data_IF_379195427362
#
_entry.id   IF_379195427362
#
_cell.length_a   1.000
_cell.length_b   1.000
_cell.length_c   1.000
_cell.angle_alpha   90.00
_cell.angle_beta   90.00
_cell.angle_gamma   90.00
#
_symmetry.space_group_name_H-M   'P 1'
#
loop_
_entity.id
_entity.type
_entity.pdbx_description
1 polymer ?
#
# COMPACT_ATOMS: atom_id res chain seq x y z
N UNK A 1 -16.35 25.46 -11.90
CA UNK A 1 -15.46 24.62 -11.13
C UNK A 1 -15.05 23.90 -12.78
N UNK A 2 -14.10 23.56 -13.68
CA UNK A 2 -13.51 22.78 -14.66
C UNK A 2 -14.15 21.57 -14.72
N UNK A 3 -15.08 21.08 -15.87
CA UNK A 3 -15.25 20.23 -16.08
C UNK A 3 -14.01 18.64 -15.47
N UNK A 4 -13.86 18.62 -14.62
CA UNK A 4 -13.02 17.38 -14.67
C UNK A 4 -13.46 15.84 -15.65
N UNK A 5 -12.74 15.82 -16.44
CA UNK A 5 -12.69 14.93 -17.54
C UNK A 5 -12.96 13.56 -16.92
N UNK A 6 -14.24 12.68 -16.72
CA UNK A 6 -14.19 11.43 -16.71
C UNK A 6 -13.57 10.38 -17.76
N UNK A 7 -12.37 10.01 -17.37
CA UNK A 7 -11.66 9.18 -18.09
C UNK A 7 -10.89 7.71 -17.97
N UNK A 8 -11.60 7.04 -17.01
CA UNK A 8 -10.87 6.11 -16.13
C UNK A 8 -12.27 5.20 -16.49
N UNK A 9 -12.21 4.36 -16.67
CA UNK A 9 -13.08 3.12 -16.50
C UNK A 9 -12.63 2.23 -15.24
N UNK A 10 -13.52 0.90 -15.33
CA UNK A 10 -13.39 0.27 -14.07
C UNK A 10 -12.29 -0.78 -14.12
N UNK A 11 -11.87 -1.02 -15.59
CA UNK A 11 -10.36 -1.38 -15.43
C UNK A 11 -9.36 -0.74 -14.53
N UNK A 12 -9.23 0.45 -15.13
CA UNK A 12 -8.34 1.43 -14.52
C UNK A 12 -8.56 1.12 -12.73
N UNK A 13 -9.93 1.52 -12.49
CA UNK A 13 -9.87 1.46 -10.86
C UNK A 13 -9.47 -0.36 -10.49
N UNK A 14 -9.83 -1.06 -10.92
CA UNK A 14 -9.17 -2.44 -10.50
C UNK A 14 -7.79 -2.17 -10.33
N UNK A 15 -7.23 -1.88 -11.42
CA UNK A 15 -5.94 -1.90 -12.10
C UNK A 15 -5.01 -0.92 -10.92
N UNK A 16 -5.95 0.00 -10.32
CA UNK A 16 -5.33 1.05 -9.24
C UNK A 16 -5.28 0.20 -7.67
N UNK A 17 -6.11 -0.75 -7.62
CA UNK A 17 -6.64 -1.82 -6.24
C UNK A 17 -5.76 -2.52 -6.13
N UNK A 18 -5.36 -3.56 -7.84
CA UNK A 18 -4.58 -4.75 -7.51
C UNK A 18 -3.49 -4.00 -7.89
N UNK A 19 -2.78 -2.95 -8.71
CA UNK A 19 -1.66 -3.12 -9.21
C UNK A 19 -0.85 -2.30 -8.63
N UNK A 20 -1.65 -1.37 -7.61
CA UNK A 20 -0.93 -0.62 -6.22
C UNK A 20 -0.16 -1.73 -4.80
N UNK A 21 -1.83 -2.77 -4.41
CA UNK A 21 -1.31 -3.72 -3.48
C UNK A 21 0.02 -4.49 -4.09
N UNK A 22 -0.50 -4.96 -5.37
CA UNK A 22 0.58 -6.42 -5.32
C UNK A 22 1.49 -6.00 -5.55
N UNK A 23 2.99 -5.19 -4.95
CA UNK A 23 3.72 -4.55 -5.09
C UNK A 23 5.00 -5.00 -4.85
N UNK A 24 6.30 -5.22 -3.86
CA UNK A 24 7.19 -5.99 -3.44
C UNK A 24 6.63 -6.44 -2.32
N UNK A 25 5.54 -6.49 -1.65
CA UNK A 25 5.34 -6.75 -0.37
C UNK A 25 4.57 -8.07 -0.31
N UNK A 26 4.13 -8.87 -1.26
CA UNK A 26 3.77 -10.17 -1.08
C UNK A 26 5.30 -11.24 -1.24
N UNK A 27 6.03 -10.68 -2.20
CA UNK A 27 7.72 -11.13 -2.81
C UNK A 27 8.26 -11.22 -1.51
N UNK A 28 8.61 -10.03 -0.59
CA UNK A 28 9.60 -9.84 0.38
C UNK A 28 8.95 -10.44 1.80
N UNK A 29 7.72 -10.83 1.89
CA UNK A 29 7.70 -10.93 3.18
C UNK A 29 6.95 -12.38 3.23
N UNK A 30 7.30 -13.15 2.40
CA UNK A 30 6.63 -14.97 2.90
C UNK A 30 7.26 -15.38 3.82
N UNK A 31 8.69 -15.64 3.42
CA UNK A 31 9.40 -16.65 4.40
C UNK A 31 9.21 -15.71 5.83
N UNK A 32 9.19 -14.62 6.27
CA UNK A 32 9.57 -14.19 7.14
C UNK A 32 7.78 -13.99 8.22
N UNK A 33 6.84 -14.01 6.95
CA UNK A 33 5.43 -14.57 7.84
C UNK A 33 5.72 -16.08 8.21
N UNK A 34 6.14 -16.93 7.25
CA UNK A 34 6.17 -18.71 7.84
C UNK A 34 6.84 -18.89 8.89
N UNK A 35 8.14 -17.88 9.22
CA UNK A 35 9.30 -17.82 10.05
C UNK A 35 8.12 -17.59 11.76
N UNK A 36 7.80 -16.77 11.37
CA UNK A 36 6.86 -15.72 12.57
C UNK A 36 5.67 -17.10 12.80
N UNK A 37 5.51 -17.92 12.17
CA UNK A 37 4.54 -18.49 12.13
C UNK A 37 4.49 -20.07 12.89
N UNK A 38 5.88 -20.14 13.17
CA UNK A 38 6.73 -21.51 13.56
C UNK A 38 6.77 -22.34 12.44
N UNK A 39 7.54 -21.83 11.20
CA UNK A 39 7.78 -22.91 10.53
C UNK A 39 6.38 -23.43 10.00
N UNK A 40 4.93 -23.47 10.25
CA UNK A 40 3.71 -24.23 9.60
C UNK A 40 2.67 -23.44 8.87
N UNK A 41 2.58 -23.99 7.54
CA UNK A 41 2.21 -23.25 6.55
C UNK A 41 0.75 -23.24 6.61
N UNK A 42 -0.07 -24.06 7.86
CA UNK A 42 -1.30 -23.43 8.49
C UNK A 42 -1.47 -22.42 9.01
N UNK A 43 -0.82 -22.23 10.19
CA UNK A 43 -0.76 -21.01 10.71
C UNK A 43 -0.76 -19.56 10.05
N UNK A 44 0.92 -19.93 8.89
CA UNK A 44 1.47 -18.93 8.22
C UNK A 44 -0.02 -18.40 7.14
N UNK A 45 -1.05 -19.10 6.93
CA UNK A 45 -2.15 -19.23 5.53
C UNK A 45 -3.16 -18.41 6.55
N UNK A 46 -3.10 -18.66 8.02
CA UNK A 46 -4.24 -18.13 8.59
C UNK A 46 -3.93 -16.66 8.73
N UNK A 47 -2.47 -16.53 8.85
CA UNK A 47 -2.13 -14.95 9.03
C UNK A 47 -2.38 -14.14 7.90
N UNK A 48 -2.44 -14.65 7.01
CA UNK A 48 -2.39 -13.99 5.47
C UNK A 48 -4.05 -14.00 5.27
N UNK A 49 -4.88 -14.72 5.41
CA UNK A 49 -6.01 -15.14 5.75
C UNK A 49 -6.40 -13.91 6.93
N UNK A 50 -6.65 -13.69 7.40
CA UNK A 50 -7.17 -12.81 8.90
C UNK A 50 -6.42 -11.28 7.89
N UNK A 51 -5.44 -10.51 7.28
CA UNK A 51 -4.73 -9.90 7.28
C UNK A 51 -5.94 -9.04 5.47
N UNK A 52 -6.02 -10.54 4.84
CA UNK A 52 -6.68 -10.14 3.71
C UNK A 52 -8.26 -9.96 3.93
N UNK A 53 -8.74 -10.25 5.21
CA UNK A 53 -10.02 -10.27 5.84
C UNK A 53 -10.55 -8.95 5.88
N UNK A 54 -9.48 -8.51 6.95
CA UNK A 54 -8.98 -6.87 7.63
C UNK A 54 -9.49 -5.97 6.23
N UNK A 55 -8.54 -6.64 5.30
CA UNK A 55 -8.44 -5.29 4.18
C UNK A 55 -9.52 -5.58 3.37
N UNK A 56 -10.65 -6.64 3.06
CA UNK A 56 -11.73 -6.68 2.32
C UNK A 56 -13.15 -6.36 2.96
N UNK A 57 -12.86 -6.05 4.87
CA UNK A 57 -13.88 -5.99 5.00
C UNK A 57 -13.45 -4.15 4.95
N UNK A 58 -12.42 -3.17 5.49
CA UNK A 58 -12.17 -2.09 5.42
C UNK A 58 -12.17 -1.71 3.52
N UNK A 59 -12.29 -2.14 3.08
CA UNK A 59 -12.40 -1.91 1.16
C UNK A 59 -13.92 -1.98 1.04
N UNK A 60 -14.82 -2.60 1.85
CA UNK A 60 -16.21 -3.29 1.95
C UNK A 60 -16.86 -1.80 2.12
N UNK A 61 -16.18 -1.58 3.41
CA UNK A 61 -16.82 -0.16 4.04
C UNK A 61 -16.32 1.16 3.53
N UNK A 62 -15.42 1.36 2.15
CA UNK A 62 -14.90 1.81 1.71
C UNK A 62 -15.66 1.80 0.80
N UNK A 63 -16.20 0.93 0.32
CA UNK A 63 -17.61 1.00 -1.02
C UNK A 63 -18.63 1.64 -1.15
N UNK A 64 -19.29 0.99 0.85
CA UNK A 64 -20.00 1.46 0.77
C UNK A 64 -20.33 3.12 0.55
N UNK A 65 -18.92 3.89 1.89
CA UNK A 65 -19.05 5.31 1.29
C UNK A 65 -18.87 6.13 -0.20
N UNK A 66 -18.12 5.40 -1.02
CA UNK A 66 -18.31 5.84 -2.00
C UNK A 66 -19.91 5.29 -3.05
N UNK A 67 -20.22 4.46 -2.19
CA UNK A 67 -22.17 4.44 -3.22
C UNK A 67 -22.67 5.77 -2.91
N UNK A 68 -22.40 6.65 -1.62
CA UNK A 68 -22.97 7.39 -1.49
C UNK A 68 -22.42 8.90 -1.28
N UNK A 69 -21.27 9.44 -1.49
CA UNK A 69 -20.34 10.27 -1.51
C UNK A 69 -19.48 10.33 -2.95
N UNK A 70 -19.50 11.46 -3.39
CA UNK A 70 -19.19 11.61 -5.36
C UNK A 70 -18.43 12.92 -4.83
N UNK A 71 -18.02 13.19 -4.05
CA UNK A 71 -16.99 14.65 -3.88
C UNK A 71 -15.46 13.70 -4.52
N UNK A 72 -14.60 14.89 -4.36
CA UNK A 72 -13.68 14.69 -5.29
C UNK A 72 -12.64 13.97 -4.79
N UNK A 73 -12.71 13.90 -3.10
CA UNK A 73 -11.70 13.47 -2.64
C UNK A 73 -11.18 12.16 -1.66
N UNK A 74 -12.11 11.66 -2.34
CA UNK A 74 -12.18 9.62 -1.79
C UNK A 74 -12.49 9.76 -0.41
N UNK A 75 -11.41 9.38 0.29
CA UNK A 75 -11.36 8.63 1.37
C UNK A 75 -11.50 9.86 2.17
N UNK A 76 -10.94 11.04 2.10
CA UNK A 76 -10.65 12.10 2.73
C UNK A 76 -12.19 12.71 3.05
N UNK A 77 -12.91 13.05 2.14
CA UNK A 77 -14.75 13.36 2.34
C UNK A 77 -15.19 11.99 2.52
N UNK A 78 -14.81 10.98 2.88
CA UNK A 78 -15.66 9.92 3.55
C UNK A 78 -15.27 10.10 5.29
N UNK A 79 -13.80 10.41 5.81
CA UNK A 79 -13.35 10.63 6.99
C UNK A 79 -14.26 11.92 7.41
N UNK A 80 -14.29 12.74 6.64
CA UNK A 80 -14.81 14.31 6.59
C UNK A 80 -16.09 14.07 7.01
N UNK A 81 -17.01 13.45 6.56
CA UNK A 81 -18.67 12.89 6.37
C UNK A 81 -18.62 12.31 7.75
N UNK A 82 -17.94 11.10 7.96
CA UNK A 82 -17.58 10.53 9.52
C UNK A 82 -17.41 11.25 10.83
N UNK A 83 -16.76 12.10 10.85
CA UNK A 83 -16.12 13.26 11.82
C UNK A 83 -16.38 14.81 11.66
N UNK A 84 -15.30 15.71 10.97
CA UNK A 84 -15.66 17.16 10.57
C UNK A 84 -14.31 16.92 9.74
N UNK A 85 -14.76 18.44 9.39
CA UNK A 85 -13.80 19.33 8.33
C UNK A 85 -12.30 18.93 8.76
N UNK A 86 -12.26 19.78 9.99
CA UNK A 86 -10.44 19.68 10.67
C UNK A 86 -9.75 18.30 10.36
N UNK A 87 -10.88 16.71 11.07
CA UNK A 87 -9.90 15.59 10.50
C UNK A 87 -9.87 15.50 9.17
N UNK A 88 -10.93 15.97 8.34
CA UNK A 88 -10.86 15.41 7.03
C UNK A 88 -9.80 16.03 6.53
N UNK A 89 -9.45 17.14 6.78
CA UNK A 89 -8.30 17.58 6.15
C UNK A 89 -7.04 17.57 7.07
N UNK A 90 -6.85 17.66 8.48
CA UNK A 90 -5.96 16.43 8.64
C UNK A 90 -5.01 15.36 8.16
N UNK A 91 -6.20 14.23 7.86
CA UNK A 91 -5.92 13.21 7.02
C UNK A 91 -5.14 13.20 5.57
N UNK A 92 -5.45 14.49 5.19
CA UNK A 92 -5.34 15.09 3.29
C UNK A 92 -3.62 15.35 3.88
N UNK A 93 -3.96 16.08 4.92
CA UNK A 93 -2.39 16.57 5.25
C UNK A 93 -1.43 14.95 5.47
N UNK A 94 -1.47 14.42 6.06
CA UNK A 94 -0.78 13.14 6.58
C UNK A 94 -0.52 12.05 5.35
N UNK A 95 -2.02 12.25 4.11
CA UNK A 95 -1.87 11.10 3.06
C UNK A 95 -0.83 12.18 2.34
N UNK A 96 -0.80 13.18 2.30
CA UNK A 96 0.07 13.79 0.67
C UNK A 96 1.23 14.06 1.69
N UNK A 97 1.45 14.18 2.90
CA UNK A 97 3.00 14.80 3.45
C UNK A 97 4.01 13.63 4.05
N UNK A 98 2.80 12.40 4.27
CA UNK A 98 3.56 11.46 5.02
C UNK A 98 3.66 9.94 4.03
N UNK A 99 2.12 9.48 4.30
CA UNK A 99 1.97 8.12 3.70
C UNK A 99 2.16 7.94 2.41
N UNK A 100 2.17 8.91 1.44
CA UNK A 100 1.95 8.27 -0.24
C UNK A 100 3.59 8.62 -0.46
N UNK A 101 4.45 9.46 0.25
CA UNK A 101 5.46 9.84 0.04
C UNK A 101 6.62 8.74 0.45
N UNK A 102 6.14 8.52 1.76
CA UNK A 102 6.98 7.25 2.07
C UNK A 102 6.66 5.43 1.63
N UNK A 103 5.69 5.61 0.92
CA UNK A 103 5.58 4.05 0.44
C UNK A 103 6.09 4.23 -1.01
N UNK A 104 6.29 5.72 -1.82
CA UNK A 104 6.38 6.11 -3.18
C UNK A 104 8.55 5.69 -2.73
N UNK A 105 8.17 6.44 -1.76
CA UNK A 105 10.55 6.37 -1.44
C UNK A 105 11.00 5.00 -1.33
N UNK A 106 9.99 4.10 -0.76
CA UNK A 106 10.86 2.59 0.13
C UNK A 106 10.23 1.91 -1.37
N UNK A 107 9.14 1.98 -2.09
CA UNK A 107 9.15 1.20 -3.02
C UNK A 107 10.24 1.50 -4.13
N UNK A 108 10.56 2.93 -4.33
CA UNK A 108 11.54 2.62 -5.66
C UNK A 108 12.79 2.74 -5.55
N UNK A 109 13.18 2.27 -3.89
CA UNK A 109 14.48 1.87 -3.53
C UNK A 109 14.41 0.30 -3.98
N UNK A 110 13.66 -0.36 -3.48
CA UNK A 110 13.35 -1.79 -3.71
C UNK A 110 13.08 -1.88 -5.31
N UNK A 111 12.47 -1.07 -6.43
CA UNK A 111 12.86 -1.31 -7.86
C UNK A 111 14.02 -0.87 -8.11
N UNK A 112 14.93 0.10 -7.74
CA UNK A 112 16.22 0.27 -7.80
C UNK A 112 17.14 -1.33 -7.24
N UNK A 113 17.26 -1.45 -6.53
CA UNK A 113 17.75 -2.85 -5.37
C UNK A 113 17.34 -4.18 -6.78
N UNK A 114 16.12 -4.01 -7.31
CA UNK A 114 15.91 -5.49 -8.17
C UNK A 114 16.35 -5.46 -9.52
N UNK A 115 16.48 -3.60 -10.27
CA UNK A 115 17.20 -3.31 -11.33
C UNK A 115 18.39 -3.82 -11.40
N UNK A 116 19.49 -3.57 -10.16
CA UNK A 116 21.23 -3.41 -9.98
C UNK A 116 21.12 -5.32 -9.53
N UNK A 117 19.93 -6.14 -9.32
CA UNK A 117 20.44 -7.54 -9.20
C UNK A 117 20.33 -7.97 -10.46
N UNK A 118 19.25 -7.49 -11.30
CA UNK A 118 18.82 -7.70 -12.85
C UNK A 118 19.98 -7.98 -13.95
N UNK A 119 20.66 -6.94 -13.67
CA UNK A 119 21.84 -6.78 -14.34
C UNK A 119 23.17 -7.29 -13.77
N UNK A 120 23.19 -8.08 -12.38
CA UNK A 120 24.38 -8.43 -12.21
C UNK A 120 25.59 -7.81 -11.26
N UNK A 121 24.96 -6.52 -10.81
CA UNK A 121 25.37 -5.90 -9.64
C UNK A 121 25.41 -6.09 -8.45
N UNK A 122 25.84 -6.15 -7.50
CA UNK A 122 25.47 -6.30 -5.89
C UNK A 122 25.39 -4.73 -4.98
N UNK A 123 24.44 -4.10 -5.79
CA UNK A 123 24.25 -3.19 -4.92
C UNK A 123 22.79 -3.27 -4.05
N UNK A 124 23.08 -3.05 -2.64
CA UNK A 124 22.02 -3.41 -1.34
C UNK A 124 21.05 -2.29 -1.25
N UNK A 125 20.09 -2.37 -0.34
CA UNK A 125 18.99 -1.60 -0.70
C UNK A 125 19.85 0.09 -0.16
N UNK A 126 20.72 -0.45 1.33
CA UNK A 126 21.37 0.78 1.40
C UNK A 126 22.38 1.70 0.94
N UNK A 127 22.77 0.92 -0.54
CA UNK A 127 23.88 1.77 -1.26
C UNK A 127 22.98 3.10 -1.74
N UNK A 128 24.64 4.29 -1.65
CA UNK A 128 24.17 5.38 -2.20
C UNK A 128 23.22 5.26 -3.81
N UNK A 129 23.95 4.09 -4.61
CA UNK A 129 24.15 4.45 -5.70
C UNK A 129 22.29 3.87 -5.94
N UNK A 130 21.98 3.25 -4.85
CA UNK A 130 20.27 3.23 -5.67
C UNK A 130 19.75 3.75 -4.86
N UNK A 131 19.85 4.44 -3.91
CA UNK A 131 19.04 5.42 -3.35
C UNK A 131 19.16 6.82 -5.10
N UNK A 132 20.28 7.18 -5.41
CA UNK A 132 20.44 8.19 -6.69
C UNK A 132 19.76 7.49 -7.56
N UNK A 133 19.23 5.88 -8.15
CA UNK A 133 18.91 5.53 -9.25
C UNK A 133 16.84 5.41 -8.85
N UNK A 134 16.77 5.59 -7.54
CA UNK A 134 15.38 5.32 -7.43
C UNK A 134 14.98 7.12 -7.31
N UNK A 135 15.77 7.95 -6.96
CA UNK A 135 15.69 9.30 -7.18
C UNK A 135 15.16 9.93 -8.28
N UNK A 136 15.80 8.98 -9.43
CA UNK A 136 15.35 8.94 -10.85
C UNK A 136 14.16 8.16 -11.50
N UNK A 137 13.90 7.12 -11.12
CA UNK A 137 12.90 7.03 -10.98
C UNK A 137 11.67 7.63 -10.81
N UNK A 138 11.36 8.02 -9.46
CA UNK A 138 10.77 8.95 -8.78
C UNK A 138 10.19 10.31 -9.47
N UNK A 139 11.76 10.53 -10.14
CA UNK A 139 11.43 11.96 -11.10
C UNK A 139 10.74 11.67 -12.27
N UNK A 140 11.02 10.96 -12.82
CA UNK A 140 10.41 10.38 -14.29
C UNK A 140 8.97 10.01 -14.23
N UNK A 141 8.31 9.03 -12.92
CA UNK A 141 7.20 9.18 -12.80
C UNK A 141 6.47 10.55 -12.61
N UNK A 142 7.14 11.37 -11.98
CA UNK A 142 6.15 12.59 -11.19
C UNK A 142 6.46 13.72 -12.46
N UNK A 143 7.29 13.42 -13.70
CA UNK A 143 7.37 13.98 -15.23
C UNK A 143 6.23 13.31 -16.08
N UNK A 144 6.32 11.87 -15.58
CA UNK A 144 5.09 11.22 -16.73
C UNK A 144 3.97 11.35 -15.87
N UNK A 145 3.55 11.66 -14.73
CA UNK A 145 2.16 11.41 -14.45
C UNK A 145 1.65 13.36 -14.28
N UNK A 146 2.93 14.30 -14.46
CA UNK A 146 2.32 15.61 -14.89
C UNK A 146 2.21 15.64 -16.21
N UNK A 147 2.64 15.45 -17.01
CA UNK A 147 2.73 15.46 -18.20
C UNK A 147 1.68 14.59 -19.00
N UNK A 148 1.29 12.97 -18.87
CA UNK A 148 1.23 12.60 -19.56
C UNK A 148 -0.05 11.40 -18.80
N UNK A 149 -0.65 11.91 -18.04
CA UNK A 149 -1.75 10.96 -17.18
C UNK A 149 -2.79 9.70 -17.42
N UNK A 150 -2.63 10.43 -19.16
CA UNK A 150 -3.21 9.10 -19.60
C UNK A 150 -2.02 7.59 -20.28
N UNK A 151 -0.38 8.23 -20.25
CA UNK A 151 0.38 7.56 -20.39
C UNK A 151 0.76 6.55 -19.39
N UNK A 152 0.60 7.56 -18.40
CA UNK A 152 0.39 6.73 -16.85
C UNK A 152 -0.43 5.15 -16.49
N UNK A 153 -1.63 5.90 -17.07
CA UNK A 153 -2.67 5.01 -16.99
C UNK A 153 -2.62 3.96 -17.74
N UNK A 154 -2.19 4.31 -18.65
CA UNK A 154 -1.77 3.24 -19.23
C UNK A 154 -0.52 1.95 -18.95
N UNK A 155 0.55 2.67 -18.64
CA UNK A 155 1.42 2.03 -18.15
C UNK A 155 1.01 1.15 -16.83
N UNK A 156 0.07 1.68 -15.95
CA UNK A 156 -0.51 1.02 -14.92
C UNK A 156 -0.93 -0.08 -14.95
N UNK A 157 -1.74 -0.38 -16.10
CA UNK A 157 -2.44 -1.15 -16.15
C UNK A 157 -1.78 -2.14 -16.82
N UNK A 158 -1.00 -1.98 -17.46
CA UNK A 158 0.61 -2.89 -18.67
C UNK A 158 1.04 -3.73 -16.88
N UNK A 159 1.99 -2.34 -16.18
CA UNK A 159 2.52 -3.15 -15.47
C UNK A 159 1.72 -3.70 -14.13
N UNK A 160 0.16 -3.36 -14.27
CA UNK A 160 -0.49 -4.96 -13.41
C UNK A 160 -0.91 -6.29 -14.06
N UNK A 161 -0.86 -6.57 -15.58
CA UNK A 161 -1.03 -7.28 -16.01
C UNK A 161 0.14 -7.73 -16.16
N UNK A 162 1.76 -7.76 -15.52
CA UNK A 162 2.75 -7.77 -15.87
C UNK A 162 2.86 -8.89 -15.00
N UNK A 163 2.89 -7.83 -13.51
CA UNK A 163 3.21 -8.36 -12.33
C UNK A 163 2.10 -9.74 -11.57
N UNK A 164 0.88 -9.88 -12.63
CA UNK A 164 0.40 -10.95 -12.45
C UNK A 164 1.14 -12.40 -12.43
N UNK A 165 1.56 -12.17 -13.63
CA UNK A 165 1.91 -13.66 -14.36
C UNK A 165 3.46 -13.97 -13.36
N UNK A 166 3.80 -13.51 -12.84
CA UNK A 166 4.72 -14.43 -11.87
C UNK A 166 4.19 -15.55 -10.75
N UNK A 167 3.10 -14.26 -10.30
CA UNK A 167 2.40 -14.95 -9.54
C UNK A 167 1.83 -16.16 -10.47
N UNK A 168 1.14 -16.07 -11.17
CA UNK A 168 0.32 -17.27 -11.93
C UNK A 168 1.30 -18.48 -12.31
N UNK A 169 2.39 -17.61 -12.69
CA UNK A 169 3.58 -18.84 -13.09
C UNK A 169 3.86 -19.68 -11.53
N UNK A 170 4.38 -18.81 -11.13
CA UNK A 170 4.44 -20.17 -9.42
C UNK A 170 3.06 -21.03 -8.85
N UNK A 171 1.61 -20.24 -9.37
CA UNK A 171 0.52 -21.27 -8.38
C UNK A 171 0.62 -22.13 -9.45
N UNK A 172 0.98 -22.30 -10.95
CA UNK A 172 1.24 -23.71 -11.86
C UNK A 172 2.09 -24.12 -11.36
N UNK A 173 3.43 -23.76 -11.16
CA UNK A 173 4.27 -24.75 -10.83
C UNK A 173 3.90 -25.30 -9.09
N UNK A 174 3.55 -24.74 -8.64
CA UNK A 174 3.45 -26.00 -7.11
C UNK A 174 2.79 -26.41 -7.16
N UNK A 175 1.73 -26.35 -7.80
CA UNK A 175 0.32 -27.61 -8.59
C UNK A 175 1.11 -28.78 -8.78
N UNK A 176 2.05 -28.69 -9.85
CA UNK A 176 3.61 -29.39 -9.90
C UNK A 176 4.34 -30.18 -9.32
N UNK A 177 4.63 -29.11 -8.20
CA UNK A 177 6.24 -29.54 -7.26
C UNK A 177 6.40 -30.75 -7.40
N UNK A 178 5.74 -31.65 -7.01
CA UNK A 178 6.08 -33.00 -6.64
C UNK A 178 6.39 -33.78 -7.58
N UNK A 179 6.10 -33.39 -9.04
CA UNK A 179 6.72 -34.12 -10.61
C UNK A 179 7.71 -33.40 -11.23
N UNK A 180 8.17 -31.76 -10.32
CA UNK A 180 8.89 -31.31 -10.78
C UNK A 180 10.32 -31.24 -9.61
N UNK A 181 10.40 -31.22 -8.43
CA UNK A 181 11.54 -31.54 -8.10
C UNK A 181 11.47 -32.68 -6.77
N UNK A 182 10.40 -33.57 -6.92
CA UNK A 182 10.44 -34.91 -6.37
C UNK A 182 9.24 -34.86 -5.48
N UNK A 183 8.78 -36.19 -4.84
CA UNK A 183 8.00 -36.66 -4.34
C UNK A 183 8.30 -36.10 -2.84
N UNK A 184 9.18 -35.69 -2.53
CA UNK A 184 9.23 -34.80 -1.10
C UNK A 184 8.87 -33.34 -0.62
N UNK A 185 8.10 -33.27 -2.43
CA UNK A 185 7.82 -31.69 -2.21
C UNK A 185 5.79 -31.98 -2.56
N UNK A 186 5.73 -30.81 -2.64
CA UNK A 186 4.28 -30.86 -3.42
C UNK A 186 3.26 -29.59 -2.24
N UNK A 187 2.27 -29.98 -2.62
CA UNK A 187 0.84 -29.00 -1.83
C UNK A 187 0.68 -29.89 -0.27
N UNK A 188 0.66 -31.63 -0.25
CA UNK A 188 -0.10 -32.14 1.40
C UNK A 188 1.80 -31.88 2.03
N UNK A 189 2.64 -31.83 1.22
CA UNK A 189 3.90 -32.14 1.93
C UNK A 189 4.08 -30.54 2.82
N UNK A 190 4.01 -29.52 2.10
CA UNK A 190 3.86 -28.45 2.41
C UNK A 190 2.78 -27.77 4.05
N UNK A 191 1.50 -28.83 3.66
CA UNK A 191 0.68 -28.66 4.79
C UNK A 191 1.16 -29.90 5.88
N UNK A 192 1.85 -30.90 5.82
CA UNK A 192 2.15 -31.74 6.96
C UNK A 192 3.67 -31.67 7.95
N UNK A 193 4.71 -31.03 6.80
CA UNK A 193 5.72 -30.95 7.06
C UNK A 193 6.12 -29.26 7.61
N UNK A 194 6.15 -29.09 9.13
CA UNK A 194 6.44 -27.69 9.16
C UNK A 194 8.14 -27.75 9.32
N UNK A 195 8.79 -26.17 9.09
CA UNK A 195 10.01 -26.01 9.84
C UNK A 195 9.89 -25.97 10.93
N UNK A 196 11.09 -27.26 11.46
CA UNK A 196 11.65 -27.32 12.62
C UNK A 196 12.50 -25.45 13.11
N UNK A 197 12.21 -25.28 15.10
CA UNK A 197 13.49 -24.42 15.42
C UNK A 197 12.75 -23.11 15.45
N UNK A 198 11.59 -23.14 15.28
CA UNK A 198 10.95 -21.67 15.05
C UNK A 198 9.67 -21.06 16.23
N UNK A 199 9.66 -20.59 16.57
CA UNK A 199 8.40 -19.92 17.96
C UNK A 199 7.50 -19.23 16.98
N UNK A 200 6.86 -19.87 17.27
CA UNK A 200 4.93 -18.91 16.94
C UNK A 200 5.02 -17.11 17.59
N UNK A 201 4.89 -16.94 16.85
CA UNK A 201 4.33 -15.19 16.62
C UNK A 201 3.58 -14.87 16.67
N UNK A 202 2.21 -15.12 15.98
CA UNK A 202 1.31 -15.09 15.67
C UNK A 202 0.68 -13.62 15.02
N UNK A 203 0.60 -12.70 16.14
CA UNK A 203 0.39 -11.47 15.98
C UNK A 203 1.44 -10.60 15.43
N UNK A 204 2.92 -11.08 15.11
CA UNK A 204 3.96 -10.12 13.85
C UNK A 204 3.57 -11.29 12.71
N UNK A 205 3.28 -12.27 12.83
CA UNK A 205 2.95 -13.04 10.89
C UNK A 205 1.86 -12.24 10.92
N UNK A 206 0.73 -11.48 11.37
CA UNK A 206 -0.51 -11.09 10.77
C UNK A 206 0.11 -9.60 10.52
N UNK A 207 0.83 -8.79 11.45
CA UNK A 207 1.17 -7.76 10.92
C UNK A 207 2.07 -7.37 9.95
N UNK A 208 3.09 -8.63 9.67
CA UNK A 208 3.78 -8.28 8.46
C UNK A 208 2.77 -8.22 7.62
N UNK A 209 1.80 -9.40 7.47
CA UNK A 209 0.96 -9.19 6.10
C UNK A 209 -0.15 -7.35 5.98
N UNK A 210 0.04 -7.18 6.76
CA UNK A 210 -0.76 -5.41 6.85
C UNK A 210 0.27 -4.64 5.73
N UNK A 211 1.37 -4.85 5.80
CA UNK A 211 2.28 -4.29 4.67
C UNK A 211 1.81 -4.58 3.47
N UNK A 212 1.99 -6.15 3.12
CA UNK A 212 1.87 -6.33 1.92
C UNK A 212 0.07 -6.45 0.71
N UNK A 213 -0.85 -6.22 2.22
CA UNK A 213 -2.01 -5.76 1.78
C UNK A 213 -2.56 -4.19 1.85
N UNK A 214 -1.41 -3.36 2.04
CA UNK A 214 -1.42 -2.13 1.87
C UNK A 214 -1.73 -1.29 0.16
N UNK A 215 -2.09 -0.16 -0.02
CA UNK A 215 -2.52 0.99 -0.75
C UNK A 215 -3.85 0.67 -1.96
N UNK A 216 -4.62 -0.30 -1.74
CA UNK A 216 -5.70 -0.59 -1.91
C UNK A 216 -6.51 0.96 -2.01
N UNK A 217 -6.41 1.79 -1.11
CA UNK A 217 -7.01 2.91 -0.83
C UNK A 217 -6.76 4.29 -1.92
N UNK A 218 -5.40 3.99 -2.16
CA UNK A 218 -5.11 4.73 -3.24
C UNK A 218 -5.88 5.09 -4.58
N UNK A 219 -7.05 3.92 -4.75
CA UNK A 219 -7.71 3.87 -6.19
C UNK A 219 -8.92 5.13 -5.46
N UNK A 220 -9.18 5.19 -4.56
CA UNK A 220 -10.19 6.36 -4.01
C UNK A 220 -9.66 7.92 -4.82
N UNK A 221 -8.49 7.77 -4.85
CA UNK A 221 -7.80 9.51 -5.42
C UNK A 221 -8.30 9.80 -6.38
N UNK A 222 -8.99 8.64 -7.64
CA UNK A 222 -9.49 8.46 -9.19
C UNK A 222 -10.81 8.92 -9.06
N UNK A 223 -11.76 9.02 -8.15
CA UNK A 223 -12.88 9.31 -8.01
C UNK A 223 -14.06 10.01 -8.83
N UNK A 224 -13.23 10.95 -8.65
CA UNK A 224 -13.36 12.42 -9.40
C UNK A 224 -13.25 12.33 -11.12
N UNK A 225 -12.37 11.78 -11.84
CA UNK A 225 -12.27 10.99 -13.16
C UNK A 225 -12.51 9.79 -13.51
N UNK A 226 -13.13 8.65 -12.78
CA UNK A 226 -13.77 7.59 -13.00
C UNK A 226 -15.16 8.11 -13.53
N UNK A 227 -15.05 7.12 -14.40
CA UNK A 227 -16.91 6.69 -15.38
C UNK A 227 -17.53 6.25 -14.25
N UNK A 228 -19.05 6.70 -14.09
CA UNK A 228 -19.99 5.54 -12.92
C UNK A 228 -19.40 5.58 -11.97
N UNK A 229 -18.41 6.50 -11.17
CA UNK A 229 -17.74 5.98 -9.69
C UNK A 229 -18.56 5.63 -9.17
N UNK A 230 -19.76 5.69 -8.79
CA UNK A 230 -20.61 5.16 -7.59
C UNK A 230 -21.20 3.44 -8.11
N UNK A 231 -20.67 3.34 -8.98
CA UNK A 231 -20.98 1.81 -9.53
C UNK A 231 -19.19 1.37 -9.53
N UNK A 232 -18.72 1.72 -9.89
CA UNK A 232 -17.10 1.52 -10.55
C UNK A 232 -16.21 1.55 -9.44
N UNK A 233 -16.20 2.40 -8.69
CA UNK A 233 -15.73 2.54 -7.28
C UNK A 233 -15.47 1.46 -6.13
N UNK A 234 -17.36 1.35 -5.96
CA UNK A 234 -16.86 0.21 -5.32
C UNK A 234 -16.63 -1.20 -5.73
N UNK A 235 -16.90 -1.97 -7.06
CA UNK A 235 -16.56 -3.04 -7.69
C UNK A 235 -15.07 -3.19 -7.39
N UNK A 236 -14.67 -2.14 -8.34
CA UNK A 236 -13.03 -1.91 -7.82
C UNK A 236 -12.31 -2.29 -6.90
N UNK A 237 -12.91 -1.42 -5.57
CA UNK A 237 -12.55 -1.92 -4.28
C UNK A 237 -12.72 -3.03 -3.66
N UNK A 238 -14.80 -3.54 -4.03
CA UNK A 238 -14.53 -4.77 -3.26
C UNK A 238 -13.70 -5.85 -4.18
N UNK A 239 -13.83 -6.04 -5.89
CA UNK A 239 -13.65 -6.87 -6.60
C UNK A 239 -11.74 -6.89 -6.30
N UNK A 240 -11.49 -6.20 -6.30
CA UNK A 240 -9.80 -6.16 -6.12
C UNK A 240 -9.31 -6.49 -4.84
N UNK A 241 -9.90 -6.23 -4.05
CA UNK A 241 -9.11 -6.72 -2.67
C UNK A 241 -9.49 -8.49 -2.56
N UNK A 242 -10.95 -8.97 -2.58
CA UNK A 242 -10.70 -9.94 -2.75
C UNK A 242 -10.12 -11.03 -3.88
N UNK A 243 -9.49 -10.34 -5.03
CA UNK A 243 -8.68 -11.14 -6.15
C UNK A 243 -7.31 -10.68 -5.60
N UNK A 244 -6.96 -9.82 -4.71
CA UNK A 244 -5.63 -10.07 -3.95
C UNK A 244 -5.37 -11.27 -3.32
N UNK A 245 -6.74 -11.08 -2.08
CA UNK A 245 -6.70 -12.18 -1.18
C UNK A 245 -6.20 -13.47 -2.02
N UNK A 246 -6.81 -14.36 -2.98
CA UNK A 246 -6.97 -15.26 -3.09
C UNK A 246 -5.76 -15.44 -4.03
N UNK A 247 -4.77 -14.20 -4.70
CA UNK A 247 -3.43 -14.59 -5.71
C UNK A 247 -2.49 -14.69 -4.44
N UNK A 248 -2.95 -13.68 -3.44
CA UNK A 248 -1.73 -14.46 -2.01
C UNK A 248 -1.96 -15.62 -1.34
N UNK A 249 -2.82 -15.97 -1.30
CA UNK A 249 -3.33 -17.61 -0.53
C UNK A 249 -2.33 -18.56 -1.70
N UNK A 250 -3.02 -18.50 -3.19
CA UNK A 250 -2.66 -19.48 -3.85
C UNK A 250 -1.08 -19.45 -4.00
N UNK A 251 -0.46 -18.25 -4.26
CA UNK A 251 1.02 -17.63 -4.50
C UNK A 251 1.69 -18.53 -3.64
N UNK A 252 1.26 -18.39 -1.76
CA UNK A 252 2.16 -18.77 -1.04
C UNK A 252 1.93 -20.17 -0.59
N UNK A 253 0.75 -20.92 -1.08
CA UNK A 253 0.91 -22.45 -1.13
C UNK A 253 1.84 -22.64 -1.84
N UNK A 254 1.95 -22.33 -3.05
CA UNK A 254 2.49 -22.81 -4.58
C UNK A 254 4.32 -22.39 -3.91
N UNK A 255 4.41 -21.32 -3.13
CA UNK A 255 5.92 -21.48 -3.26
C UNK A 255 6.26 -22.55 -2.04
N UNK A 256 5.55 -22.61 -0.56
CA UNK A 256 5.77 -23.87 -0.12
C UNK A 256 5.69 -25.43 -0.39
N UNK A 257 5.27 -25.03 -1.69
CA UNK A 257 5.03 -26.49 -1.43
C UNK A 257 5.98 -26.95 -2.90
N UNK A 258 6.98 -25.70 -3.34
CA UNK A 258 8.27 -25.78 -4.23
C UNK A 258 8.75 -25.79 -3.85
N UNK A 259 9.44 -25.62 -2.45
CA UNK A 259 10.76 -24.94 -2.19
C UNK A 259 10.46 -25.43 -0.52
N UNK A 260 9.67 -26.39 -0.09
CA UNK A 260 9.26 -27.12 1.72
C UNK A 260 9.22 -25.26 2.29
N UNK A 261 8.71 -25.70 3.36
CA UNK A 261 8.44 -24.62 4.30
C UNK A 261 10.08 -24.12 4.43
N UNK A 262 10.76 -24.95 4.98
CA UNK A 262 11.95 -24.53 5.70
C UNK A 262 12.91 -23.96 4.14
N UNK A 263 12.95 -24.40 3.30
CA UNK A 263 13.42 -23.65 1.89
C UNK A 263 12.90 -22.50 1.57
N UNK A 264 11.92 -21.98 2.11
CA UNK A 264 10.48 -20.96 1.66
C UNK A 264 11.65 -19.72 2.67
N UNK A 265 11.28 -20.19 4.37
CA UNK A 265 12.25 -19.37 5.32
C UNK A 265 13.54 -19.22 4.93
N UNK A 266 14.63 -19.98 4.55
CA UNK A 266 16.06 -19.79 4.61
C UNK A 266 15.97 -18.63 3.16
N UNK A 267 15.18 -18.84 2.27
CA UNK A 267 15.56 -18.00 0.83
C UNK A 267 14.65 -16.70 1.04
N UNK A 268 13.84 -17.00 1.70
CA UNK A 268 12.85 -15.32 2.39
C UNK A 268 12.51 -14.17 1.15
N UNK A 269 12.97 -13.33 1.05
CA UNK A 269 12.91 -12.41 -0.10
C UNK A 269 13.15 -13.22 -1.40
N UNK A 270 14.24 -13.93 -1.49
CA UNK A 270 14.54 -15.05 -2.56
C UNK A 270 13.92 -15.85 -3.05
N UNK A 271 13.15 -16.09 -1.77
CA UNK A 271 12.54 -17.42 -2.59
C UNK A 271 11.26 -17.65 -4.04
N UNK A 272 10.89 -16.47 -4.49
CA UNK A 272 10.03 -17.18 -5.53
C UNK A 272 11.47 -16.96 -6.41
N UNK A 273 12.63 -16.00 -6.96
CA UNK A 273 13.95 -15.86 -7.44
C UNK A 273 13.90 -17.70 -7.49
N UNK A 274 14.51 -18.31 -6.46
CA UNK A 274 14.99 -19.96 -6.19
C UNK A 274 14.23 -20.60 -7.17
N UNK A 275 12.72 -20.37 -7.13
CA UNK A 275 11.31 -21.29 -7.83
C UNK A 275 11.96 -21.06 -9.56
N UNK A 276 12.10 -20.04 -9.63
CA UNK A 276 12.34 -19.48 -11.31
C UNK A 276 13.40 -20.08 -11.40
N UNK A 277 14.60 -19.85 -10.37
CA UNK A 277 16.39 -20.75 -11.33
C UNK A 277 16.02 -21.84 -11.36
N UNK A 278 15.20 -22.36 -10.49
CA UNK A 278 15.25 -24.29 -9.97
C UNK A 278 14.86 -24.63 -11.49
N UNK A 279 13.59 -23.51 -12.37
CA UNK A 279 13.11 -24.38 -13.26
C UNK A 279 13.78 -24.13 -14.57
N UNK A 280 14.69 -22.66 -14.80
CA UNK A 280 14.93 -22.30 -16.07
C UNK A 280 16.37 -21.64 -15.67
N UNK A 281 17.22 -22.25 -14.89
CA UNK A 281 18.48 -21.48 -14.53
C UNK A 281 18.80 -20.12 -13.87
N UNK A 282 19.56 -19.54 -14.32
CA UNK A 282 19.82 -18.40 -14.06
C UNK A 282 19.30 -17.64 -15.27
N UNK A 283 18.78 -17.85 -16.25
CA UNK A 283 18.15 -17.18 -16.72
C UNK A 283 16.60 -16.64 -15.86
N UNK A 284 16.00 -18.07 -15.69
CA UNK A 284 14.84 -17.81 -15.04
C UNK A 284 14.82 -16.80 -13.64
N UNK A 285 15.77 -16.82 -12.94
CA UNK A 285 15.96 -15.85 -12.10
C UNK A 285 16.18 -14.04 -12.45
N UNK A 286 16.72 -14.28 -13.89
CA UNK A 286 16.53 -12.92 -13.99
C UNK A 286 15.58 -12.00 -14.63
N UNK A 287 14.31 -13.22 -15.46
CA UNK A 287 13.37 -13.16 -15.60
C UNK A 287 12.61 -12.71 -14.50
N UNK A 288 12.22 -13.55 -13.39
CA UNK A 288 11.21 -13.26 -12.51
C UNK A 288 11.91 -11.66 -11.44
N UNK A 289 12.98 -11.43 -11.32
CA UNK A 289 14.00 -10.00 -11.13
C UNK A 289 13.04 -8.60 -11.83
N UNK A 290 13.36 -9.20 -12.94
CA UNK A 290 12.58 -8.18 -13.50
C UNK A 290 10.67 -7.92 -13.84
N UNK A 291 10.41 -9.18 -13.43
CA UNK A 291 8.76 -8.99 -12.57
C UNK A 291 8.17 -8.01 -11.63
N UNK A 292 9.61 -8.60 -10.78
CA UNK A 292 9.44 -8.26 -9.37
C UNK A 292 9.88 -6.44 -9.69
N UNK A 293 10.71 -5.78 -10.67
CA UNK A 293 11.14 -4.81 -10.74
C UNK A 293 9.67 -4.22 -11.24
N UNK A 294 9.11 -4.55 -12.04
CA UNK A 294 8.00 -3.73 -13.10
C UNK A 294 6.97 -3.71 -11.75
N UNK A 295 6.91 -4.57 -11.13
CA UNK A 295 5.59 -4.95 -10.05
C UNK A 295 5.79 -3.41 -8.92
N UNK A 296 7.28 -3.50 -8.87
CA UNK A 296 7.54 -2.50 -7.78
C UNK A 296 7.76 -1.25 -8.51
N UNK A 297 7.80 -0.56 -10.07
CA UNK A 297 7.70 0.33 -10.77
C UNK A 297 5.92 1.13 -10.83
N UNK A 298 4.98 -0.16 -10.99
CA UNK A 298 3.46 0.02 -11.05
C UNK A 298 3.21 0.31 -9.83
N UNK A 299 3.53 0.35 -8.81
CA UNK A 299 3.63 0.52 -7.02
C UNK A 299 3.89 1.83 -7.68
N UNK A 300 5.56 2.26 -7.76
CA UNK A 300 5.21 3.89 -7.55
C UNK A 300 4.85 4.25 -8.14
N UNK A 301 4.67 3.91 -9.39
CA UNK A 301 3.57 5.18 -10.30
C UNK A 301 2.44 5.53 -9.85
N UNK A 302 1.10 4.33 -9.30
CA UNK A 302 0.19 4.53 -8.36
C UNK A 302 0.14 5.34 -7.27
N UNK A 303 1.29 5.18 -6.71
CA UNK A 303 1.32 6.02 -5.72
C UNK A 303 1.84 7.56 -5.84
N UNK A 304 2.70 7.63 -6.72
CA UNK A 304 3.18 9.00 -7.31
C UNK A 304 2.21 10.00 -7.85
N UNK A 305 0.98 9.42 -8.42
CA UNK A 305 -0.27 9.55 -9.31
C UNK A 305 -0.67 10.45 -7.74
N UNK A 306 -0.90 9.69 -6.62
CA UNK A 306 -1.60 10.13 -5.21
C UNK A 306 -0.81 11.41 -5.02
N UNK A 307 0.62 11.39 -5.29
CA UNK A 307 1.27 12.22 -4.40
C UNK A 307 0.96 13.45 -5.39
N UNK A 308 1.14 13.68 -6.27
CA UNK A 308 0.79 14.59 -7.10
C UNK A 308 -0.35 15.24 -7.56
N UNK A 309 -1.65 14.54 -6.48
CA UNK A 309 -2.66 15.03 -6.54
C UNK A 309 -3.08 15.58 -5.49
N UNK A 310 -2.77 15.04 -4.23
CA UNK A 310 -3.12 15.34 -2.84
C UNK A 310 -3.16 17.02 -2.74
N UNK A 311 -1.92 17.79 -2.85
CA UNK A 311 -2.19 19.48 -2.41
C UNK A 311 -3.15 19.94 -3.36
N UNK A 312 -3.10 19.47 -4.35
CA UNK A 312 -4.24 20.00 -5.42
C UNK A 312 -5.45 19.75 -4.83
N UNK A 313 -6.06 18.64 -4.51
CA UNK A 313 -7.18 18.25 -3.84
C UNK A 313 -7.53 18.87 -2.64
N UNK A 314 -6.60 19.28 -1.91
CA UNK A 314 -6.66 20.56 -1.06
C UNK A 314 -6.92 21.61 -1.48
N UNK A 315 -6.05 21.98 -2.09
CA UNK A 315 -6.84 23.71 -2.52
C UNK A 315 -7.85 24.26 -3.50
N UNK A 316 -8.50 22.90 -4.21
CA UNK A 316 -9.73 23.16 -5.06
C UNK A 316 -10.59 23.46 -3.66
N UNK A 317 -10.26 23.28 -2.00
CA UNK A 317 -11.44 23.48 -1.14
C UNK A 317 -10.87 24.90 -0.73
N UNK A 318 -9.73 24.93 -1.13
CA UNK A 318 -9.67 26.58 -0.66
C UNK A 318 -8.66 26.59 0.67
N UNK A 319 -7.81 25.21 1.10
CA UNK A 319 -7.33 25.00 1.77
C UNK A 319 -6.00 24.79 1.50
N UNK A 320 -4.34 24.30 2.58
CA UNK A 320 -3.21 23.64 1.80
C UNK A 320 -2.62 24.73 1.50
N UNK A 321 -1.28 24.67 1.15
CA UNK A 321 -0.16 25.58 0.62
C UNK A 321 -0.94 26.14 -0.61
N UNK A 322 -0.43 27.11 -0.42
CA UNK A 322 -1.09 28.26 -1.48
C UNK A 322 -1.64 28.31 -2.25
N UNK A 323 -3.44 28.15 -1.72
CA UNK A 323 -4.88 26.74 -2.64
C UNK A 323 -4.73 27.85 -3.09
N UNK A 324 -4.95 29.26 -4.14
CA UNK A 324 -5.55 30.33 -4.99
C UNK A 324 -4.68 29.88 -6.08
N UNK A 325 -2.91 29.36 -6.02
CA UNK A 325 -2.24 29.02 -6.98
C UNK A 325 -1.93 27.71 -7.29
N UNK A 326 -2.35 26.78 -6.36
CA UNK A 326 -2.29 25.39 -6.46
C UNK A 326 -3.42 24.63 -7.07
N UNK A 327 -4.42 25.18 -7.11
CA UNK A 327 -6.06 25.12 -7.64
C UNK A 327 -5.93 25.44 -9.23
N UNK A 328 -4.69 26.13 -9.18
CA UNK A 328 -4.75 26.61 -11.20
C UNK A 328 -4.40 25.62 -12.08
N UNK A 329 -5.07 25.18 -12.79
CA UNK A 329 -4.40 23.76 -14.03
C UNK A 329 -4.00 24.87 -15.13
N UNK A 330 -2.93 24.14 -15.85
CA UNK A 330 -2.43 24.70 -16.98
C UNK A 330 -3.27 24.03 -18.26
N UNK A 331 -3.22 24.80 -19.36
CA UNK A 331 -4.03 24.57 -20.70
C UNK A 331 -3.63 22.93 -21.19
N UNK A 332 -4.96 22.01 -21.27
CA UNK A 332 -4.83 20.45 -21.12
C UNK A 332 -4.42 19.86 -19.86
N UNK A 333 -4.26 20.64 -18.93
CA UNK A 333 -3.66 19.32 -17.74
C UNK A 333 -4.42 18.97 -16.81
N UNK A 334 -4.68 17.89 -16.20
CA UNK A 334 -5.11 17.25 -15.23
C UNK A 334 -4.89 17.29 -13.85
N UNK A 335 -3.67 18.04 -13.59
CA UNK A 335 -3.07 17.65 -12.43
C UNK A 335 -2.25 19.51 -12.47
N UNK A 336 -1.88 19.68 -11.27
CA UNK A 336 -1.64 21.30 -11.05
C UNK A 336 0.22 21.24 -10.73
N UNK A 337 0.65 21.83 -11.50
CA UNK A 337 2.29 21.55 -11.76
C UNK A 337 3.27 22.07 -9.70
N UNK A 338 2.28 23.23 -9.19
CA UNK A 338 2.73 23.38 -7.67
C UNK A 338 2.20 21.76 -6.95
N UNK A 339 1.29 21.54 -7.29
CA UNK A 339 0.53 20.11 -6.17
C UNK A 339 2.20 19.12 -6.75
N UNK A 340 2.28 18.99 -8.00
CA UNK A 340 3.14 17.96 -8.64
C UNK A 340 4.81 18.17 -8.01
N UNK A 341 5.07 19.56 -7.65
CA UNK A 341 6.16 19.94 -7.23
C UNK A 341 6.43 19.42 -5.45
N UNK A 342 5.34 19.87 -4.79
CA UNK A 342 5.33 19.54 -3.63
C UNK A 342 5.03 17.93 -3.11
N UNK A 343 4.44 17.71 -3.85
CA UNK A 343 4.33 15.77 -3.35
C UNK A 343 5.74 15.15 -3.69
N UNK A 344 6.38 15.84 -4.70
CA UNK A 344 8.01 15.90 -5.53
C UNK A 344 8.58 16.12 -4.06
N UNK A 345 9.01 17.28 -3.82
CA UNK A 345 9.74 17.77 -2.06
C UNK A 345 9.21 16.70 -1.00
N UNK A 346 7.86 16.55 -1.36
CA UNK A 346 7.94 15.52 -0.03
C UNK A 346 8.44 13.98 0.10
N UNK A 347 8.05 13.53 -1.28
CA UNK A 347 8.60 12.11 -1.17
C UNK A 347 10.83 12.12 -1.52
N UNK A 348 11.42 13.27 -1.90
CA UNK A 348 12.94 13.83 -1.52
C UNK A 348 12.99 13.88 -0.12
N UNK A 349 12.12 14.07 0.71
CA UNK A 349 12.44 14.83 2.65
C UNK A 349 12.10 13.04 2.89
N UNK A 350 11.55 12.40 2.12
CA UNK A 350 11.13 10.66 2.58
C UNK A 350 12.47 9.89 2.13
N UNK A 351 13.60 9.99 0.86
CA UNK A 351 14.70 9.34 0.78
C UNK A 351 15.66 9.74 1.70
N UNK A 352 15.47 11.37 1.92
CA UNK A 352 16.46 12.01 3.17
C UNK A 352 16.26 10.88 4.49
N UNK A 353 15.14 10.76 4.91
CA UNK A 353 15.02 10.38 6.26
C UNK A 353 15.17 8.99 6.12
N UNK A 354 14.74 8.25 5.14
CA UNK A 354 14.82 6.71 4.60
C UNK A 354 16.44 6.30 4.92
N UNK A 355 17.47 7.22 4.12
CA UNK A 355 18.87 7.51 4.13
C UNK A 355 19.50 7.31 5.46
N UNK A 356 19.09 8.31 6.20
CA UNK A 356 19.43 7.89 7.58
C UNK A 356 19.06 7.18 8.81
N UNK A 357 17.69 6.78 8.23
CA UNK A 357 17.20 5.74 9.24
C UNK A 357 17.92 4.39 9.02
N UNK A 358 18.19 4.37 7.35
CA UNK A 358 18.73 3.12 7.30
C UNK A 358 20.39 3.28 7.76
N UNK A 359 21.35 4.13 7.71
CA UNK A 359 22.27 4.19 7.88
C UNK A 359 22.57 4.52 9.70
N UNK A 360 21.53 4.15 10.43
CA UNK A 360 21.13 4.34 12.01
C UNK A 360 21.73 5.67 12.22
N UNK A 361 21.77 6.33 11.46
CA UNK A 361 21.90 7.91 12.05
C UNK A 361 21.21 8.61 13.14
N UNK A 362 22.47 8.55 14.43
CA UNK A 362 20.89 9.16 15.69
C UNK A 362 19.96 8.79 15.93
N UNK A 363 18.89 9.28 16.37
CA UNK A 363 17.42 8.90 16.12
C UNK A 363 16.73 8.58 14.81
N UNK A 364 17.27 9.04 13.74
CA UNK A 364 16.68 8.29 12.81
C UNK A 364 16.93 7.04 12.25
N UNK A 365 17.67 6.12 12.89
CA UNK A 365 17.79 5.12 13.15
C UNK A 365 16.56 4.34 13.45
N UNK A 366 15.43 4.30 14.27
CA UNK A 366 14.54 4.41 14.76
C UNK A 366 13.37 4.41 14.00
N UNK A 367 13.35 5.08 12.62
CA UNK A 367 12.48 5.09 12.06
C UNK A 367 12.26 4.18 10.84
N UNK A 368 13.29 2.99 10.65
CA UNK A 368 13.36 2.00 10.26
C UNK A 368 11.69 1.35 9.73
N UNK A 369 11.03 1.55 10.44
CA UNK A 369 9.48 0.92 10.30
C UNK A 369 8.35 2.08 10.04
N UNK A 370 8.36 3.16 9.66
CA UNK A 370 7.99 4.52 9.52
C UNK A 370 6.76 4.01 8.30
N UNK A 371 6.76 3.39 7.30
CA UNK A 371 5.74 2.99 6.96
C UNK A 371 4.74 1.68 7.42
N UNK A 372 5.17 1.12 7.98
CA UNK A 372 3.81 0.03 8.93
C UNK A 372 3.21 1.45 9.79
N UNK A 373 4.31 2.59 10.81
CA UNK A 373 3.75 3.48 11.71
C UNK A 373 2.51 3.99 11.15
N UNK A 374 3.02 4.72 9.59
CA UNK A 374 1.93 5.65 9.17
C UNK A 374 0.33 4.95 8.35
N UNK A 375 0.83 3.52 8.62
CA UNK A 375 -0.34 2.39 8.05
C UNK A 375 -1.22 2.56 9.06
N UNK A 376 -0.89 1.99 10.53
CA UNK A 376 -1.28 1.94 11.67
C UNK A 376 -1.97 3.15 11.84
N UNK A 377 -1.67 4.58 12.54
CA UNK A 377 -2.20 5.55 12.41
C UNK A 377 -3.71 5.80 11.44
N UNK A 378 -3.09 5.55 10.30
CA UNK A 378 -4.21 5.64 9.23
C UNK A 378 -5.50 4.57 9.03
N UNK A 379 -5.33 3.47 9.85
CA UNK A 379 -5.82 2.54 10.24
C UNK A 379 -7.17 2.89 11.57
N UNK A 380 -6.38 3.79 12.11
CA UNK A 380 -6.95 4.24 13.61
C UNK A 380 -7.69 5.21 13.41
N UNK A 381 -7.39 5.90 12.22
CA UNK A 381 -8.91 7.11 11.78
C UNK A 381 -9.81 6.63 11.19
N UNK A 382 -9.46 5.31 10.24
CA UNK A 382 -10.66 4.67 9.14
C UNK A 382 -11.68 4.29 10.44
N UNK A 383 -11.62 3.76 11.92
CA UNK A 383 -12.17 3.16 12.66
C UNK A 383 -13.55 3.86 12.61
N UNK A 384 -13.19 5.65 12.57
CA UNK A 384 -14.64 6.63 12.73
C UNK A 384 -15.30 6.65 11.79
N UNK A 385 -14.96 6.05 10.36
CA UNK A 385 -15.49 5.62 9.34
C UNK A 385 -16.98 4.56 9.44
N UNK A 386 -16.12 3.65 9.78
CA UNK A 386 -17.06 2.24 10.26
C UNK A 386 -17.91 2.38 11.44
N UNK A 387 -17.57 3.36 12.73
CA UNK A 387 -18.54 3.54 13.91
C UNK A 387 -19.34 4.76 13.13
N UNK A 388 -19.65 5.37 12.22
CA UNK A 388 -20.59 6.53 10.85
C UNK A 388 -21.29 5.04 10.70
N UNK A 389 -20.57 4.31 9.52
CA UNK A 389 -21.68 3.32 8.94
C UNK A 389 -22.36 2.33 9.78
N UNK A 390 -22.51 2.58 10.83
CA UNK A 390 -23.42 1.01 12.13
C UNK A 390 -24.20 2.15 12.57
N UNK A 391 -24.10 3.65 12.45
CA UNK A 391 -24.71 4.43 13.39
C UNK A 391 -25.77 4.94 12.29
N UNK A 392 -25.24 5.47 10.95
CA UNK A 392 -25.88 6.21 10.23
C UNK A 392 -26.53 5.80 9.20
N UNK A 393 -26.20 4.62 8.66
CA UNK A 393 -26.45 4.12 7.04
C UNK A 393 -27.29 2.71 7.24
N UNK A 394 -28.60 3.06 8.16
CA UNK A 394 -29.93 2.61 8.84
C UNK A 394 -30.28 1.75 7.29
N UNK A 395 -30.26 1.94 6.37
CA UNK A 395 -31.38 1.31 5.28
C UNK A 395 -30.29 -0.09 4.60
N UNK A 396 -28.96 0.18 5.20
CA UNK A 396 -28.29 -1.55 5.01
C UNK A 396 -28.81 -2.29 5.87
N UNK A 397 -28.87 -3.48 5.29
CA UNK A 397 -28.91 -4.97 5.72
C UNK A 397 -27.29 -4.69 6.91
N UNK A 398 -27.89 -5.95 8.03
CA UNK A 398 -26.74 -6.46 8.67
C UNK A 398 -25.30 -6.85 8.43
N UNK A 399 -25.63 -7.42 7.19
CA UNK A 399 -23.90 -7.39 6.90
C UNK A 399 -23.54 -6.65 6.31
N UNK A 400 -23.82 -5.78 5.73
CA UNK A 400 -23.16 -3.96 5.18
C UNK A 400 -23.21 -3.28 6.64
N UNK A 401 -23.63 -3.25 7.13
CA UNK A 401 -23.91 -2.36 8.52
C UNK A 401 -23.40 -2.39 9.65
N UNK A 402 -22.97 -3.89 9.56
CA UNK A 402 -22.84 -4.23 11.15
C UNK A 402 -21.70 -5.37 10.79
N UNK A 403 -21.46 -6.23 10.61
CA UNK A 403 -20.71 -7.50 9.67
C UNK A 403 -19.31 -6.88 9.32
N UNK A 404 -19.48 -6.27 8.35
CA UNK A 404 -18.24 -5.45 8.13
C UNK A 404 -17.67 -4.90 8.48
N UNK A 405 -18.31 -3.67 8.72
CA UNK A 405 -17.57 -2.68 9.51
C UNK A 405 -16.91 -3.01 11.07
N UNK A 406 -17.83 -4.07 11.65
CA UNK A 406 -16.99 -4.48 13.01
C UNK A 406 -16.11 -5.26 12.86
N UNK A 407 -15.51 -6.05 11.66
CA UNK A 407 -14.63 -6.86 11.61
C UNK A 407 -13.44 -6.33 10.86
N UNK A 408 -13.85 -5.05 10.30
CA UNK A 408 -12.62 -3.72 10.10
C UNK A 408 -12.20 -2.98 11.14
N UNK A 409 -13.56 -2.68 12.18
CA UNK A 409 -12.81 -2.00 13.40
C UNK A 409 -12.04 -3.09 14.21
N UNK A 410 -12.06 -4.33 14.57
CA UNK A 410 -11.38 -5.25 15.54
C UNK A 410 -10.48 -5.26 14.46
N UNK A 411 -9.55 -5.12 12.85
CA UNK A 411 -8.55 -5.87 12.28
C UNK A 411 -8.12 -4.23 12.29
N UNK A 412 -8.78 -2.91 12.43
CA UNK A 412 -7.84 -1.85 12.67
C UNK A 412 -7.55 -1.80 13.88
N UNK A 413 -8.10 -1.90 14.58
CA UNK A 413 -7.32 -1.79 15.81
C UNK A 413 -6.41 -2.48 16.34
N UNK A 414 -6.41 -4.29 15.67
CA UNK A 414 -5.01 -4.79 16.07
C UNK A 414 -4.18 -4.11 15.58
N UNK A 415 -4.19 -3.83 13.69
CA UNK A 415 -3.06 -3.26 13.41
C UNK A 415 -2.35 -2.02 14.18
N UNK A 416 -3.29 -1.14 14.51
CA UNK A 416 -2.89 -0.47 15.37
C UNK A 416 -2.43 0.01 16.40
N UNK A 417 -2.89 -1.51 17.40
CA UNK A 417 -2.24 -1.79 18.44
C UNK A 417 -0.24 -2.44 18.09
N UNK A 418 -0.93 -2.74 17.01
CA UNK A 418 1.12 -3.59 16.47
C UNK A 418 2.10 -2.88 15.91
N UNK A 419 1.38 -1.65 15.23
CA UNK A 419 1.96 -0.79 14.67
C UNK A 419 2.47 0.39 15.59
N UNK A 420 2.38 0.54 16.90
CA UNK A 420 2.36 1.62 17.77
C UNK A 420 3.13 0.61 18.66
N UNK A 421 3.61 -0.69 18.59
CA UNK A 421 4.44 -1.63 19.38
C UNK A 421 3.64 -1.66 20.53
N UNK A 422 2.56 -1.34 20.76
CA UNK A 422 2.27 -2.08 21.98
C UNK A 422 1.94 -3.46 22.30
N UNK A 423 1.59 -4.16 21.13
CA UNK A 423 1.52 -5.57 21.48
C UNK A 423 2.81 -5.93 21.61
N UNK A 424 4.16 -5.48 21.34
CA UNK A 424 5.43 -6.23 21.53
C UNK A 424 5.58 -6.04 23.39
N UNK A 425 5.48 -4.95 23.52
CA UNK A 425 5.05 -4.33 24.92
C UNK A 425 4.74 -5.31 25.77
N UNK A 426 3.62 -5.63 25.54
CA UNK A 426 2.55 -6.78 25.87
C UNK A 426 2.96 -8.18 26.29
N UNK A 427 3.94 -8.79 24.76
CA UNK A 427 3.72 -10.35 24.74
C UNK A 427 5.55 -10.10 24.80
N UNK A 428 6.47 -9.73 24.71
CA UNK A 428 7.81 -9.75 24.91
C UNK A 428 8.40 -8.74 26.14
N UNK A 429 7.47 -7.74 26.98
CA UNK A 429 7.95 -7.13 27.58
C UNK A 429 9.17 -5.95 26.96
N UNK A 430 8.85 -5.41 25.46
CA UNK A 430 10.00 -4.65 25.05
C UNK A 430 9.61 -3.40 24.24
N UNK A 431 9.81 -2.62 25.00
CA UNK A 431 10.28 -0.98 24.90
C UNK A 431 10.53 -0.85 23.69
N UNK A 432 11.06 -1.12 22.86
CA UNK A 432 11.88 -0.78 21.50
C UNK A 432 10.97 -0.25 20.81
N UNK A 433 10.02 -1.27 19.90
CA UNK A 433 9.44 -0.49 19.31
C UNK A 433 8.47 0.63 19.57
N UNK A 434 8.19 0.81 21.30
CA UNK A 434 7.20 2.16 21.30
C UNK A 434 8.27 3.03 21.02
N UNK A 435 9.62 2.89 21.67
CA UNK A 435 10.04 3.75 21.31
C UNK A 435 10.46 4.34 19.86
N UNK A 436 10.66 3.56 19.08
CA UNK A 436 10.30 3.68 16.80
C UNK A 436 9.16 4.69 17.03
N UNK A 437 7.77 4.12 18.02
CA UNK A 437 6.55 4.70 17.51
C UNK A 437 7.08 6.74 18.15
N UNK A 438 7.40 6.80 19.42
CA UNK A 438 7.75 7.61 20.34
C UNK A 438 8.82 8.70 19.17
N UNK A 439 9.70 8.00 18.49
CA UNK A 439 10.07 8.80 17.12
C UNK A 439 10.05 9.39 16.01
N UNK A 440 8.88 8.29 15.75
CA UNK A 440 8.10 8.81 14.81
C UNK A 440 7.25 9.80 14.86
N UNK A 441 6.63 9.70 16.44
CA UNK A 441 5.43 10.97 16.75
C UNK A 441 6.02 12.18 16.42
N UNK A 442 7.24 12.26 17.16
CA UNK A 442 7.74 13.60 17.18
C UNK A 442 8.17 14.46 16.05
N UNK A 443 8.85 13.54 14.85
CA UNK A 443 8.44 13.79 13.17
C UNK A 443 7.25 13.96 12.61
N UNK A 444 6.07 12.75 13.55
CA UNK A 444 4.93 13.25 12.55
C UNK A 444 4.44 14.48 13.17
N UNK A 445 4.87 15.21 14.60
CA UNK A 445 3.98 16.62 15.28
C UNK A 445 4.90 17.35 14.04
N UNK A 446 6.20 17.38 14.26
CA UNK A 446 7.02 18.57 13.53
C UNK A 446 6.02 18.70 11.98
N UNK A 447 5.94 17.63 10.91
CA UNK A 447 5.52 17.59 9.72
C UNK A 447 4.16 17.75 9.29
N UNK A 448 3.55 17.78 11.03
CA UNK A 448 1.73 18.50 11.04
C UNK A 448 1.58 19.30 11.10
N UNK A 449 2.27 20.19 12.04
CA UNK A 449 2.38 21.51 12.54
C UNK A 449 2.25 22.57 11.47
N UNK A 450 2.71 22.56 10.11
CA UNK A 450 2.57 23.90 9.42
C UNK A 450 0.89 23.19 8.77
N UNK A 451 -0.03 22.32 8.68
CA UNK A 451 -1.23 21.82 8.86
C UNK A 451 -2.34 22.99 9.66
N UNK A 452 -1.60 23.38 10.96
CA UNK A 452 -2.82 24.17 11.30
C UNK A 452 -2.58 25.62 10.88
N UNK A 453 -1.62 26.02 10.09
CA UNK A 453 -1.44 27.03 9.67
C UNK A 453 -2.13 27.16 8.16
N UNK A 454 -2.18 26.58 7.39
CA UNK A 454 -2.91 26.24 5.92
C UNK A 454 -4.43 26.02 6.27
N UNK A 455 -4.88 25.64 7.51
CA UNK A 455 -6.07 25.65 7.23
C UNK A 455 -7.54 26.88 7.43
N UNK A 456 -7.95 27.09 6.13
CA UNK A 456 -8.46 28.37 6.24
C UNK A 456 -10.11 28.40 6.15
N UNK A 457 -11.03 28.49 7.08
CA UNK A 457 -12.48 28.10 7.28
C UNK A 457 -13.36 29.25 6.42
N UNK A 458 -13.17 29.98 6.21
CA UNK A 458 -13.67 30.90 5.62
C UNK A 458 -14.12 30.61 4.23
N UNK A 459 -13.19 29.63 3.31
CA UNK A 459 -13.25 30.03 1.74
C UNK A 459 -13.62 29.00 1.26
N UNK A 460 -14.01 27.38 2.26
CA UNK A 460 -14.62 26.50 2.48
C UNK A 460 -16.05 26.67 1.86
N UNK A 461 -16.24 27.25 2.83
CA UNK A 461 -18.21 27.74 2.20
C UNK A 461 -18.87 28.03 1.03
N UNK A 462 -17.71 28.58 0.47
CA UNK A 462 -18.08 29.36 -1.30
C UNK A 462 -17.91 27.80 -2.05
N UNK A 463 -17.47 26.87 -1.57
CA UNK A 463 -17.20 25.66 -2.70
C UNK A 463 -18.38 24.94 -2.56
N UNK A 464 -18.69 24.69 -1.62
CA UNK A 464 -19.98 23.86 -1.23
C UNK A 464 -21.36 24.01 -1.75
N UNK A 465 -21.68 25.34 -1.37
CA UNK A 465 -22.53 25.99 -2.47
C UNK A 465 -22.32 26.06 -3.95
N UNK A 466 -21.23 26.09 -4.67
CA UNK A 466 -21.25 25.87 -5.71
C UNK A 466 -21.09 24.48 -6.78
N UNK A 467 -20.97 23.49 -5.76
CA UNK A 467 -21.61 22.11 -5.77
C UNK A 467 -23.29 21.47 -5.77
N UNK A 468 -23.71 22.50 -5.23
CA UNK A 468 -25.50 22.13 -5.71
C UNK A 468 -25.94 22.38 -6.70
#
# INVERSE_FOLDING_TARGET
MQNIKKQYGLWTGIAMVVGIVIGSGVFLKAGGVLQLSGGDLKISLLAWLIGGIIMIASGFCFAVFATKITKYNGTIDYVETATNEKVGYGLAWLMTTFYYPIIASIVALFAGSYFFKMIGMNVGLTDPLNFAFAFVIVTLFVILNYLSPMLSSKFQISATVIKLMPILIIAIVGLFAGMIVGDEFGIINGFTNSAEGYAVNFGDAVKKTAFAYEGWVCATTINAELKESKKNLPRALVGGTIAILVFYLIYYISLSAFLGNEGTIIQDANAPIAVFESIMGKAGGVIFTFFIMISCLGTVNGVTIACCRGMYTMSCRGMGVAPEKVSKLGKNQSVSLLSCLYGYACIILMFIIWYLAMHNVWLFGRLGCMDEIVCAIIYAVYITMYIYIIKNFKEYGIFKRFVMPIIAIIGSLFFTICGTGIYQLITTNSIEALKDFAVFLGLFVILMFPCLFFYKKDKVKKLDELSE
#
